data_IF_241775800827
#
_entry.id   IF_241775800827
#
_cell.length_a   1.000
_cell.length_b   1.000
_cell.length_c   1.000
_cell.angle_alpha   90.00
_cell.angle_beta   90.00
_cell.angle_gamma   90.00
#
_symmetry.space_group_name_H-M   'P 1'
#
loop_
_entity.id
_entity.type
_entity.pdbx_description
1 polymer ?
#
# COMPACT_ATOMS: atom_id res chain seq x y z
N UNK A 1 -8.70 -2.13 16.38
CA UNK A 1 -7.26 -1.47 16.35
C UNK A 1 -6.04 -1.94 15.70
N UNK A 2 -5.72 -2.03 14.57
CA UNK A 2 -5.27 -2.25 12.99
C UNK A 2 -4.24 -1.27 12.71
N UNK A 3 -3.23 -0.48 13.23
CA UNK A 3 -2.63 0.86 12.92
C UNK A 3 -1.45 0.77 12.84
N UNK A 4 -0.78 0.58 11.72
CA UNK A 4 0.82 0.97 11.50
C UNK A 4 1.68 0.42 12.31
N UNK A 5 3.33 0.37 12.07
CA UNK A 5 3.83 0.42 13.37
C UNK A 5 4.06 1.93 13.65
N UNK A 6 5.04 1.99 14.85
CA UNK A 6 5.37 3.48 15.37
C UNK A 6 6.50 4.05 15.00
N UNK A 7 7.28 3.15 14.24
CA UNK A 7 8.33 3.42 13.93
C UNK A 7 8.12 4.45 12.82
N UNK A 8 9.46 5.25 12.70
CA UNK A 8 9.47 6.56 11.90
C UNK A 8 9.18 6.64 10.57
N UNK A 9 9.03 5.13 10.16
CA UNK A 9 8.76 4.69 8.68
C UNK A 9 7.15 4.54 8.36
N UNK A 10 6.56 4.16 9.78
CA UNK A 10 5.53 3.73 9.80
C UNK A 10 5.14 2.41 9.15
N UNK A 11 5.76 1.45 9.12
CA UNK A 11 6.20 0.40 8.76
C UNK A 11 7.61 -0.31 9.58
N UNK A 12 7.19 -2.01 9.72
CA UNK A 12 8.17 -2.11 10.19
C UNK A 12 9.32 -2.90 8.76
N UNK A 13 10.24 -3.29 9.13
CA UNK A 13 11.53 -3.54 7.50
C UNK A 13 11.59 -5.03 7.46
N UNK A 14 11.10 -5.99 8.98
CA UNK A 14 11.44 -7.18 8.87
C UNK A 14 10.04 -8.11 7.93
N UNK A 15 10.30 -8.70 7.19
CA UNK A 15 8.56 -9.21 5.98
C UNK A 15 8.11 -10.37 7.00
N UNK A 16 8.70 -10.53 7.98
CA UNK A 16 7.59 -11.85 8.79
C UNK A 16 7.11 -11.10 9.68
N UNK A 17 7.44 -9.50 10.34
CA UNK A 17 6.08 -8.56 10.81
C UNK A 17 4.89 -8.62 10.42
N UNK A 18 4.02 -8.69 11.63
CA UNK A 18 2.38 -8.13 11.01
C UNK A 18 2.45 -6.76 10.52
N UNK A 19 3.39 -6.30 11.13
CA UNK A 19 3.05 -4.48 10.64
C UNK A 19 4.62 -4.42 9.56
N UNK A 20 4.74 -5.24 8.45
CA UNK A 20 5.54 -5.08 7.72
C UNK A 20 4.51 -4.23 6.42
N UNK A 21 5.97 -3.98 5.42
CA UNK A 21 5.53 -2.99 3.99
C UNK A 21 4.40 -3.77 3.77
N UNK A 22 4.58 -5.27 3.14
CA UNK A 22 4.04 -6.28 2.54
C UNK A 22 3.08 -6.69 2.71
N UNK A 23 2.40 -6.20 4.38
CA UNK A 23 1.19 -6.93 4.51
C UNK A 23 0.30 -6.10 5.45
N UNK A 24 0.74 -4.61 5.63
CA UNK A 24 0.25 -3.60 5.77
C UNK A 24 -0.84 -2.79 5.36
N UNK A 25 -0.85 -3.64 4.18
CA UNK A 25 -2.73 -2.93 3.29
C UNK A 25 -3.04 -4.39 2.71
N UNK A 26 -4.66 -4.06 3.25
CA UNK A 26 -5.93 -4.96 2.71
C UNK A 26 -6.54 -4.52 1.08
N UNK A 27 -7.79 -5.20 0.73
CA UNK A 27 -8.45 -4.19 0.02
C UNK A 27 -9.41 -4.22 1.13
N UNK A 28 -10.14 -2.95 0.80
CA UNK A 28 -11.61 -2.80 1.26
C UNK A 28 -12.67 -3.99 0.86
N UNK A 29 -13.71 -4.19 2.17
CA UNK A 29 -14.64 -4.47 1.27
C UNK A 29 -14.42 -6.62 1.05
N UNK A 30 -13.03 -6.80 1.09
CA UNK A 30 -12.76 -8.38 0.86
C UNK A 30 -13.06 -8.54 -0.31
N UNK A 31 -12.71 -7.28 -1.38
CA UNK A 31 -12.74 -7.45 -3.19
C UNK A 31 -11.80 -8.26 -3.86
N UNK A 32 -10.53 -8.65 -3.08
CA UNK A 32 -10.02 -9.99 -3.42
C UNK A 32 -9.23 -10.39 -2.19
N UNK A 33 -8.78 -11.52 -2.53
CA UNK A 33 -8.27 -12.08 -1.35
C UNK A 33 -6.83 -12.35 -0.85
N UNK A 34 -5.77 -11.93 -1.80
CA UNK A 34 -4.54 -11.39 -1.52
C UNK A 34 -4.61 -9.87 -1.33
N UNK A 35 -3.59 -9.41 -0.50
CA UNK A 35 -2.92 -8.30 -0.60
C UNK A 35 -2.79 -7.77 -1.45
N UNK A 36 -2.76 -6.12 -1.86
CA UNK A 36 -1.99 -5.70 -3.42
C UNK A 36 -0.49 -6.13 -3.59
N UNK A 37 -0.25 -6.10 -4.49
CA UNK A 37 1.37 -6.05 -4.96
C UNK A 37 1.62 -4.64 -5.15
N UNK A 38 2.18 -4.10 -4.28
CA UNK A 38 3.15 -2.72 -4.02
C UNK A 38 3.85 -2.57 -4.23
N UNK A 39 4.75 -3.46 -3.81
CA UNK A 39 6.67 -3.22 -3.21
C UNK A 39 7.40 -3.04 -4.39
N UNK A 40 7.13 -2.94 -5.28
CA UNK A 40 7.88 -2.58 -6.77
C UNK A 40 7.42 -1.09 -7.55
N UNK A 41 6.13 -0.66 -6.70
CA UNK A 41 5.64 0.01 -7.03
C UNK A 41 5.81 1.75 -6.18
N UNK A 42 6.29 1.46 -5.01
CA UNK A 42 6.58 2.60 -4.03
C UNK A 42 7.06 3.70 -4.70
N UNK A 43 6.48 5.14 -4.66
CA UNK A 43 7.21 6.33 -4.93
C UNK A 43 8.49 7.17 -4.69
N UNK A 44 9.42 6.08 -3.70
CA UNK A 44 10.08 5.95 -3.59
C UNK A 44 10.78 5.20 -1.97
N UNK A 45 12.24 5.16 -1.50
CA UNK A 45 12.29 4.26 -0.90
C UNK A 45 12.05 4.14 0.73
N UNK A 46 11.38 5.10 1.00
CA UNK A 46 10.87 5.68 2.39
C UNK A 46 9.76 5.78 2.31
N UNK A 47 9.08 5.22 1.17
CA UNK A 47 7.14 4.88 1.35
C UNK A 47 6.93 3.34 1.92
N UNK A 48 5.80 3.44 2.32
CA UNK A 48 4.79 4.03 3.40
C UNK A 48 5.98 4.96 4.00
N UNK A 49 5.69 6.02 4.67
CA UNK A 49 6.07 6.71 5.69
C UNK A 49 5.22 6.89 6.30
N UNK A 50 3.84 6.74 6.96
CA UNK A 50 2.74 6.85 7.54
C UNK A 50 2.90 8.63 8.16
N UNK A 51 3.14 9.29 7.26
CA UNK A 51 3.33 11.22 7.49
C UNK A 51 1.68 11.11 8.03
N UNK A 52 2.04 12.32 9.53
CA UNK A 52 1.04 12.62 10.26
C UNK A 52 -0.38 11.67 11.09
N UNK A 53 0.46 10.55 10.96
CA UNK A 53 -0.47 9.20 10.98
C UNK A 53 -1.49 9.30 10.91
N UNK A 54 -1.84 9.83 9.54
CA UNK A 54 -3.18 9.65 8.90
C UNK A 54 -3.11 9.27 7.49
N UNK A 55 -1.88 8.56 7.11
CA UNK A 55 -1.71 7.87 5.55
C UNK A 55 -2.18 6.79 5.77
N UNK A 56 -2.88 6.19 5.41
CA UNK A 56 -3.59 5.19 5.86
C UNK A 56 -4.49 4.60 4.51
N UNK A 57 -4.35 5.11 3.49
CA UNK A 57 -5.17 4.60 2.21
C UNK A 57 -3.68 4.89 1.08
N UNK A 58 -3.87 3.73 -0.06
CA UNK A 58 -3.03 3.73 -1.05
C UNK A 58 -3.18 4.81 -2.45
N UNK A 59 -2.83 5.49 -2.56
CA UNK A 59 -2.44 6.76 -4.18
C UNK A 59 -2.12 6.21 -5.08
N UNK A 60 -2.39 6.22 -6.41
CA UNK A 60 -1.70 6.15 -7.69
C UNK A 60 -1.24 7.45 -7.87
N UNK A 61 0.11 7.68 -7.81
CA UNK A 61 0.79 8.79 -8.14
C UNK A 61 0.94 9.03 -9.56
N UNK A 62 0.56 9.71 -10.57
CA UNK A 62 0.99 9.70 -12.19
C UNK A 62 1.20 10.58 -12.39
N UNK A 63 2.83 10.90 -12.86
CA UNK A 63 4.08 11.14 -13.48
C UNK A 63 3.89 11.79 -15.12
N UNK A 64 4.58 12.49 -15.68
CA UNK A 64 4.81 11.88 -16.94
C UNK A 64 5.63 10.91 -17.28
N UNK A 65 6.73 10.82 -16.69
CA UNK A 65 7.81 9.71 -16.96
C UNK A 65 6.87 8.21 -16.22
N UNK A 66 6.51 7.90 -14.77
CA UNK A 66 6.38 7.59 -14.30
C UNK A 66 4.61 7.43 -13.51
N UNK A 67 4.69 6.09 -13.17
CA UNK A 67 3.32 5.43 -12.15
C UNK A 67 4.04 4.87 -11.38
N UNK A 68 3.82 5.46 -9.67
CA UNK A 68 4.15 5.21 -8.52
C UNK A 68 2.87 5.08 -7.22
N UNK A 69 3.18 4.29 -6.52
CA UNK A 69 2.40 4.33 -5.43
C UNK A 69 2.77 5.21 -3.80
N UNK A 70 2.01 5.87 -3.44
CA UNK A 70 2.28 6.34 -1.86
C UNK A 70 1.50 5.93 -1.41
N UNK A 71 1.51 6.36 0.27
CA UNK A 71 0.62 5.52 0.88
C UNK A 71 -0.22 7.58 1.54
N UNK A 72 -1.64 7.47 1.62
CA UNK A 72 -2.02 8.79 1.61
C UNK A 72 -3.01 8.75 2.74
N UNK A 73 -3.68 10.39 3.12
CA UNK A 73 -4.39 10.21 4.08
C UNK A 73 -6.36 9.56 3.22
N UNK A 74 -6.54 9.03 3.77
CA UNK A 74 -8.12 8.79 3.47
C UNK A 74 -9.44 9.40 3.14
N UNK A 75 -9.08 10.44 3.46
CA UNK A 75 -10.10 11.98 3.29
C UNK A 75 -9.46 12.19 2.24
N UNK A 76 -8.57 11.83 1.79
CA UNK A 76 -7.59 12.71 -0.14
C UNK A 76 -9.05 12.51 -1.18
N UNK A 77 -9.40 13.53 -1.84
CA UNK A 77 -10.06 13.63 -2.99
C UNK A 77 -9.68 13.03 -4.62
N UNK A 78 -9.40 11.69 -4.45
CA UNK A 78 -8.95 11.11 -5.39
C UNK A 78 -9.65 10.48 -6.71
N UNK A 79 -9.42 10.61 -8.08
CA UNK A 79 -10.27 9.27 -8.74
C UNK A 79 -10.30 8.25 -8.33
N UNK A 80 -11.37 7.56 -8.32
CA UNK A 80 -10.95 6.27 -8.34
C UNK A 80 -10.64 5.56 -9.40
N UNK A 81 -9.87 4.52 -9.13
CA UNK A 81 -9.42 3.35 -10.23
C UNK A 81 -10.64 2.10 -9.88
N UNK A 82 -10.16 1.05 -11.20
CA UNK A 82 -10.94 -0.30 -10.71
C UNK A 82 -9.83 -1.18 -11.50
N UNK A 83 -9.61 -2.15 -11.16
CA UNK A 83 -8.55 -3.39 -11.75
C UNK A 83 -9.32 -4.37 -11.52
N UNK A 84 -8.82 -5.02 -12.42
CA UNK A 84 -8.96 -6.60 -12.69
C UNK A 84 -8.51 -7.49 -11.86
N UNK A 85 -8.44 -8.46 -11.22
CA UNK A 85 -7.40 -9.59 -10.31
C UNK A 85 -6.66 -10.29 -10.90
N UNK A 86 -5.46 -9.90 -10.38
CA UNK A 86 -4.42 -10.76 -11.74
C UNK A 86 -4.43 -12.27 -11.66
N UNK A 87 -4.89 -12.93 -12.26
CA UNK A 87 -4.91 -14.46 -12.19
C UNK A 87 -3.94 -15.39 -11.65
N UNK A 88 -4.46 -16.26 -10.72
CA UNK A 88 -3.84 -17.02 -10.04
C UNK A 88 -2.68 -17.74 -10.80
N UNK A 89 -1.46 -17.38 -10.17
CA UNK A 89 -0.35 -18.17 -10.93
C UNK A 89 -0.05 -19.14 -10.17
N UNK A 90 -0.47 -20.79 -10.72
CA UNK A 90 -0.26 -21.98 -9.54
C UNK A 90 1.40 -22.21 -10.15
N UNK A 91 2.56 -21.90 -9.77
CA UNK A 91 3.90 -22.77 -10.02
C UNK A 91 3.68 -24.43 -9.74
N UNK A 92 3.10 -24.72 -11.15
CA UNK A 92 3.76 -25.83 -11.09
C UNK A 92 4.96 -26.63 -10.68
#
# INVERSE_FOLDING_TARGET
>A
MSGGSLSKEGFVKDAADPCSRVRVYEWMEGVAPNPPDIETNWNGDVEPNFMYADEKCLGLMVRADRKTINDISCDSKYKPMCGLEAPIVMKS
#
